data_IF_370561707163
#
_entry.id   IF_370561707163
#
_cell.length_a   1.000
_cell.length_b   1.000
_cell.length_c   1.000
_cell.angle_alpha   90.00
_cell.angle_beta   90.00
_cell.angle_gamma   90.00
#
_symmetry.space_group_name_H-M   'P 1'
#
loop_
_entity.id
_entity.type
_entity.pdbx_description
1 polymer ?
#
# COMPACT_ATOMS: atom_id res chain seq x y z
N UNK A 1 -13.58 15.93 -0.71
CA UNK A 1 -13.69 14.94 -1.40
C UNK A 1 -11.50 14.37 -0.77
N UNK A 2 -11.51 13.98 0.51
CA UNK A 2 -10.62 13.76 0.97
C UNK A 2 -10.05 12.28 1.76
N UNK A 3 -11.25 11.90 2.18
CA UNK A 3 -11.11 10.67 3.13
C UNK A 3 -10.64 9.61 2.21
N UNK A 4 -10.69 9.27 1.00
CA UNK A 4 -9.99 8.13 0.39
C UNK A 4 -8.32 8.44 0.12
N UNK A 5 -7.85 9.85 0.39
CA UNK A 5 -6.42 9.99 -0.05
C UNK A 5 -5.86 9.43 0.94
N UNK A 6 -6.07 9.66 2.69
CA UNK A 6 -5.44 9.25 4.05
C UNK A 6 -5.38 7.82 4.00
N UNK A 7 -6.51 6.80 3.22
CA UNK A 7 -6.25 5.80 4.25
C UNK A 7 -5.53 4.83 3.31
N UNK A 8 -4.84 5.06 1.71
CA UNK A 8 -4.31 3.79 0.86
C UNK A 8 -3.03 3.59 1.36
N UNK A 9 -2.87 2.19 1.64
CA UNK A 9 -2.02 1.73 2.35
C UNK A 9 -0.92 2.00 1.72
N UNK A 10 0.41 2.17 2.07
CA UNK A 10 1.45 2.57 1.12
C UNK A 10 2.41 1.16 1.11
N UNK A 11 2.11 -0.10 2.32
CA UNK A 11 2.86 -1.13 2.32
C UNK A 11 2.05 -2.15 2.20
N UNK A 12 1.80 -3.35 1.80
CA UNK A 12 1.29 -4.89 1.90
C UNK A 12 2.11 -5.50 2.45
N UNK A 13 1.16 -6.79 3.25
CA UNK A 13 2.49 -8.03 3.44
C UNK A 13 2.52 -9.21 2.44
N UNK A 14 3.51 -8.89 2.07
CA UNK A 14 4.33 -10.66 0.94
C UNK A 14 5.11 -11.20 1.43
N UNK A 15 4.64 -12.48 0.62
CA UNK A 15 5.60 -13.92 1.17
C UNK A 15 6.93 -13.74 0.16
N UNK A 16 8.03 -13.53 1.29
CA UNK A 16 9.12 -13.55 0.00
C UNK A 16 9.91 -14.40 0.98
N UNK A 17 10.39 -15.38 -0.13
CA UNK A 17 11.56 -16.51 0.11
C UNK A 17 10.97 -17.23 1.30
N UNK A 18 9.83 -17.47 1.49
CA UNK A 18 8.94 -17.85 2.96
C UNK A 18 8.75 -17.39 3.90
N UNK A 19 9.13 -16.14 4.02
CA UNK A 19 8.29 -14.89 5.14
C UNK A 19 8.11 -13.95 5.12
N UNK A 20 6.89 -13.75 5.81
CA UNK A 20 6.30 -12.66 5.58
C UNK A 20 6.46 -10.98 5.92
N UNK A 21 7.08 -10.57 4.71
CA UNK A 21 7.64 -9.06 4.84
C UNK A 21 6.65 -8.00 4.58
N UNK A 22 6.80 -7.05 5.31
CA UNK A 22 5.79 -5.60 4.74
C UNK A 22 6.93 -5.25 3.81
N UNK A 23 6.44 -4.65 2.33
CA UNK A 23 7.30 -4.06 1.72
C UNK A 23 6.23 -3.18 0.83
N UNK A 24 6.27 -2.11 0.15
CA UNK A 24 6.11 -1.14 -0.53
C UNK A 24 5.53 -1.63 -1.68
N UNK A 25 4.15 -0.94 -2.04
CA UNK A 25 3.13 -1.68 -3.23
C UNK A 25 3.78 -1.45 -4.75
N UNK A 26 5.20 -0.64 -4.56
CA UNK A 26 6.19 -0.61 -5.84
C UNK A 26 6.58 -1.64 -6.06
N UNK A 27 6.99 -3.23 -5.37
CA UNK A 27 8.22 -3.84 -5.47
C UNK A 27 7.04 -5.10 -6.00
N UNK A 28 5.75 -5.19 -6.06
CA UNK A 28 4.90 -5.77 -6.25
C UNK A 28 4.85 -6.40 -7.48
N UNK A 29 4.70 -8.01 -7.99
CA UNK A 29 4.33 -8.18 -9.44
C UNK A 29 2.83 -9.32 -9.13
N UNK A 30 2.39 -9.53 -10.74
CA UNK A 30 1.91 -10.81 -10.91
C UNK A 30 2.47 -11.76 -10.61
N UNK A 31 1.87 -12.62 -9.36
CA UNK A 31 1.71 -14.13 -8.79
C UNK A 31 2.49 -13.73 -7.51
N UNK A 32 3.02 -12.75 -6.95
CA UNK A 32 3.52 -12.62 -5.64
C UNK A 32 1.60 -13.24 -4.46
N UNK A 33 2.14 -13.22 -3.45
CA UNK A 33 1.72 -14.15 -3.05
C UNK A 33 1.29 -12.68 -1.62
N UNK A 34 0.36 -12.50 -1.00
CA UNK A 34 -0.12 -11.60 -0.17
C UNK A 34 -0.96 -11.77 0.58
N UNK A 35 -0.91 -11.66 1.85
CA UNK A 35 -1.61 -11.70 3.33
C UNK A 35 -2.47 -10.26 3.41
N UNK A 36 -3.33 -10.78 3.44
CA UNK A 36 -4.41 -9.30 3.59
C UNK A 36 -5.15 -9.59 5.52
N UNK A 37 -4.95 -9.21 6.00
CA UNK A 37 -5.19 -8.76 7.80
C UNK A 37 -7.06 -8.39 7.84
N UNK A 38 -7.12 -9.37 8.48
CA UNK A 38 -9.07 -8.23 9.21
C UNK A 38 -8.48 -6.81 9.25
N UNK A 39 -9.66 -6.09 8.81
CA UNK A 39 -9.87 -4.52 8.87
C UNK A 39 -8.12 -3.52 7.65
N UNK A 40 -7.96 -4.90 7.41
CA UNK A 40 -6.74 -4.39 6.13
C UNK A 40 -7.63 -4.17 4.78
N UNK A 41 -6.49 -3.28 4.10
CA UNK A 41 -7.44 -2.98 2.63
C UNK A 41 -6.40 -3.73 1.45
N UNK A 42 -7.12 -3.95 0.27
CA UNK A 42 -7.20 -5.20 -0.91
C UNK A 42 -6.12 -4.41 -1.50
N UNK A 43 -4.26 -4.00 -1.48
CA UNK A 43 -3.58 -3.16 -2.31
C UNK A 43 -3.49 -3.24 -4.00
N UNK A 44 -3.84 -4.42 -4.04
CA UNK A 44 -4.33 -4.94 -5.52
C UNK A 44 -5.13 -5.97 -6.04
N UNK A 45 -5.18 -5.73 -7.22
CA UNK A 45 -6.14 -7.40 -7.86
C UNK A 45 -6.12 -8.17 -7.36
N UNK A 46 -6.72 -9.60 -7.22
CA UNK A 46 -5.50 -11.01 -7.43
C UNK A 46 -6.85 -12.24 -7.14
N UNK A 47 -6.73 -12.87 -7.29
CA UNK A 47 -7.00 -13.85 -7.08
C UNK A 47 -6.91 -14.74 -5.45
N UNK A 48 -8.14 -15.22 -4.79
CA UNK A 48 -8.25 -15.24 -4.10
C UNK A 48 -7.44 -17.07 -3.08
N UNK A 49 -6.64 -17.34 -2.31
CA UNK A 49 -6.05 -18.95 -2.15
C UNK A 49 -7.31 -19.43 -0.89
N UNK A 50 -8.74 -19.11 -0.57
CA UNK A 50 -9.14 -19.19 0.59
C UNK A 50 -10.38 -18.03 0.38
N UNK A 51 -11.53 -18.35 1.24
CA UNK A 51 -12.69 -17.67 1.66
C UNK A 51 -11.95 -16.59 2.14
N UNK A 52 -12.50 -15.37 2.12
CA UNK A 52 -12.61 -14.04 1.78
C UNK A 52 -13.85 -13.23 2.09
N UNK A 53 -14.16 -12.42 3.26
CA UNK A 53 -15.34 -11.56 2.96
C UNK A 53 -14.65 -10.01 2.92
N UNK A 54 -15.09 -9.36 1.77
CA UNK A 54 -15.01 -8.19 1.73
C UNK A 54 -15.94 -7.12 1.46
N UNK A 55 -15.74 -6.07 2.64
CA UNK A 55 -15.82 -4.93 1.95
C UNK A 55 -16.13 -4.12 0.81
N UNK A 56 -17.08 -3.72 -0.10
CA UNK A 56 -16.82 -2.84 -0.98
C UNK A 56 -17.44 -1.72 -0.78
N UNK A 57 -18.19 -1.36 0.05
CA UNK A 57 -18.58 -0.04 0.67
C UNK A 57 -17.76 1.11 -0.12
N UNK A 58 -16.40 0.77 0.30
CA UNK A 58 -15.41 1.50 -0.33
C UNK A 58 -15.40 1.93 -1.47
N UNK A 59 -15.89 1.30 -2.39
CA UNK A 59 -15.71 1.51 -3.82
C UNK A 59 -17.22 2.10 -4.43
N UNK A 60 -18.34 1.22 -3.82
CA UNK A 60 -19.26 1.61 -4.64
C UNK A 60 -20.13 2.74 -3.89
N UNK A 61 -20.11 3.30 -2.45
CA UNK A 61 -20.36 3.97 -1.68
C UNK A 61 -22.19 3.52 -0.96
N UNK A 62 -21.68 2.47 -1.09
CA UNK A 62 -23.56 1.64 -0.56
C UNK A 62 -23.01 0.59 0.19
N UNK A 63 -23.11 0.35 1.47
CA UNK A 63 -23.25 -1.01 2.27
C UNK A 63 -23.48 -2.47 2.12
N UNK A 64 -22.00 -2.82 1.40
CA UNK A 64 -22.28 -3.86 0.64
C UNK A 64 -21.13 -4.70 1.04
N UNK A 65 -21.24 -5.91 1.51
CA UNK A 65 -20.35 -7.11 2.43
C UNK A 65 -20.57 -7.91 1.43
N UNK A 66 -19.11 -8.63 0.51
CA UNK A 66 -19.23 -9.44 -0.33
C UNK A 66 -18.47 -10.77 0.33
N UNK A 67 -19.50 -12.38 0.43
CA UNK A 67 -18.49 -13.04 0.94
C UNK A 67 -17.74 -13.71 -0.60
N UNK A 68 -16.40 -13.74 -0.23
CA UNK A 68 -15.88 -15.17 -1.53
C UNK A 68 -14.91 -15.97 -1.23
N UNK A 69 -15.10 -16.95 -2.37
CA UNK A 69 -14.58 -18.21 -2.13
C UNK A 69 -13.32 -18.48 -2.50
N UNK A 70 -12.30 -19.57 -2.06
CA UNK A 70 -11.17 -19.69 -2.93
C UNK A 70 -10.91 -19.60 -4.16
N UNK A 71 -10.49 -19.10 -5.28
CA UNK A 71 -10.34 -18.94 -6.34
C UNK A 71 -11.53 -18.08 -7.10
N UNK A 72 -11.73 -17.20 -6.59
CA UNK A 72 -12.32 -15.86 -6.97
C UNK A 72 -11.79 -14.80 -6.93
N UNK A 73 -11.78 -13.79 -8.18
CA UNK A 73 -11.55 -12.61 -8.33
C UNK A 73 -11.07 -11.26 -6.82
N UNK A 74 -10.38 -11.18 -6.42
CA UNK A 74 -10.59 -9.67 -5.57
C UNK A 74 -10.03 -8.65 -5.98
N UNK A 75 -11.23 -7.64 -5.80
CA UNK A 75 -10.35 -6.03 -6.54
C UNK A 75 -9.99 -5.07 -5.18
N UNK A 76 -9.12 -4.23 -5.65
CA UNK A 76 -8.35 -3.60 -5.31
C UNK A 76 -9.20 -2.40 -4.75
N UNK A 77 -8.93 -2.00 -3.50
CA UNK A 77 -9.58 -1.19 -2.22
C UNK A 77 -10.94 -1.63 -1.43
N UNK A 78 -10.96 -2.81 -1.47
CA UNK A 78 -12.08 -3.75 -0.30
C UNK A 78 -11.43 -3.37 0.66
N UNK A 79 -12.15 -3.47 1.63
CA UNK A 79 -11.57 -3.88 2.72
C UNK A 79 -11.73 -5.02 3.54
N UNK A 80 -10.88 -6.31 4.04
CA UNK A 80 -11.08 -7.61 4.36
C UNK A 80 -12.22 -7.47 5.91
N UNK A 81 -13.63 -7.86 5.75
CA UNK A 81 -14.22 -7.72 6.96
C UNK A 81 -14.18 -8.99 7.29
N UNK A 82 -13.66 -10.19 7.21
CA UNK A 82 -13.08 -10.91 7.69
C UNK A 82 -12.23 -11.72 8.09
N UNK A 83 -11.47 -12.79 8.30
CA UNK A 83 -10.79 -13.30 8.70
C UNK A 83 -9.32 -13.37 7.75
N UNK A 84 -7.93 -12.97 8.20
CA UNK A 84 -7.01 -13.04 7.66
C UNK A 84 -7.21 -14.43 6.60
N UNK A 85 -6.66 -13.80 5.16
CA UNK A 85 -6.88 -14.79 4.12
C UNK A 85 -5.48 -14.17 3.09
N UNK A 86 -4.82 -15.04 2.40
CA UNK A 86 -4.17 -14.91 1.75
C UNK A 86 -4.77 -14.78 0.31
N UNK A 87 -4.03 -14.10 -0.39
CA UNK A 87 -4.64 -13.84 -2.11
C UNK A 87 -3.26 -13.88 -2.96
N UNK A 88 -2.88 -13.88 -4.50
CA UNK A 88 -2.42 -14.08 -5.44
C UNK A 88 -2.45 -12.82 -6.19
N UNK A 89 -1.53 -11.97 -6.24
CA UNK A 89 -1.58 -10.81 -6.83
C UNK A 89 -1.55 -11.53 -8.82
N UNK A 90 -2.76 -10.83 -9.10
CA UNK A 90 -3.30 -10.54 -10.57
C UNK A 90 -2.83 -9.94 -11.15
N UNK A 91 -2.86 -8.25 -10.87
CA UNK A 91 -2.35 -7.48 -11.01
C UNK A 91 -1.42 -6.62 -10.70
N UNK A 92 -0.68 -5.68 -10.78
CA UNK A 92 0.70 -4.73 -10.65
C UNK A 92 0.39 -3.42 -9.64
N UNK A 93 0.76 -2.96 -8.82
CA UNK A 93 0.51 -2.22 -8.25
C UNK A 93 -0.39 -0.36 -9.03
N UNK A 94 0.07 -0.47 -10.61
CA UNK A 94 -0.36 0.40 -11.27
C UNK A 94 -1.27 -0.11 -11.82
N UNK A 95 -2.01 -1.24 -11.98
CA UNK A 95 -3.14 -0.97 -12.34
C UNK A 95 -4.65 -1.41 -11.38
N UNK A 96 -3.83 -1.25 -9.90
CA UNK A 96 -4.57 -0.98 -8.58
C UNK A 96 -5.48 0.48 -8.75
N UNK A 97 -6.71 0.51 -7.70
CA UNK A 97 -7.25 1.40 -7.74
C UNK A 97 -6.40 2.33 -7.09
N UNK A 98 -5.27 2.04 -6.18
CA UNK A 98 -4.17 2.97 -5.39
C UNK A 98 -3.21 3.53 -6.54
N UNK A 99 -3.11 2.72 -7.78
CA UNK A 99 -1.95 3.25 -8.93
C UNK A 99 -1.83 4.61 -9.02
N UNK A 100 -3.10 5.44 -8.84
CA UNK A 100 -2.91 7.04 -8.98
C UNK A 100 -2.34 7.90 -8.05
N UNK A 101 -2.28 6.77 -6.94
CA UNK A 101 -2.10 7.88 -5.45
C UNK A 101 0.04 7.67 -5.42
N UNK A 102 0.41 5.99 -5.79
CA UNK A 102 1.51 5.66 -5.84
C UNK A 102 2.74 7.11 -7.04
N UNK A 103 1.64 7.00 -8.08
CA UNK A 103 2.71 8.14 -8.87
C UNK A 103 2.48 9.28 -8.13
N UNK A 104 1.69 9.80 -7.30
CA UNK A 104 1.86 11.19 -6.91
C UNK A 104 3.15 11.49 -5.70
N UNK A 105 3.00 9.74 -5.05
CA UNK A 105 4.34 10.08 -4.04
C UNK A 105 5.49 10.01 -4.82
N UNK A 106 5.77 9.14 -5.79
CA UNK A 106 7.14 9.27 -6.37
C UNK A 106 7.69 10.51 -6.64
N UNK A 107 6.87 11.07 -7.21
CA UNK A 107 6.92 12.74 -7.08
C UNK A 107 7.41 13.65 -6.37
N UNK A 108 6.93 13.35 -5.07
CA UNK A 108 7.29 13.28 -3.83
C UNK A 108 8.64 13.60 -3.35
N UNK A 109 8.71 12.11 -3.72
CA UNK A 109 10.26 11.80 -3.16
C UNK A 109 11.65 12.17 -3.81
N UNK A 110 11.54 12.30 -5.10
CA UNK A 110 12.25 13.38 -5.61
C UNK A 110 12.58 14.57 -5.50
N UNK A 111 11.70 14.87 -5.19
CA UNK A 111 11.67 16.87 -4.61
C UNK A 111 12.73 16.62 -3.18
N UNK A 112 12.94 15.49 -2.00
CA UNK A 112 13.93 15.89 -1.60
C UNK A 112 15.33 15.08 -1.74
N UNK A 113 16.03 16.84 -3.03
CA UNK A 113 17.40 16.26 -3.04
C UNK A 113 18.02 16.76 -1.05
N UNK A 114 18.82 16.02 -1.04
CA UNK A 114 19.38 16.34 -0.05
C UNK A 114 20.11 17.62 0.08
N UNK A 115 19.19 18.57 0.48
CA UNK A 115 20.29 19.66 0.76
C UNK A 115 21.37 19.87 2.05
N UNK A 116 22.44 19.78 1.16
CA UNK A 116 23.73 19.56 2.24
C UNK A 116 24.00 20.04 3.11
N UNK A 117 24.14 19.09 4.30
CA UNK A 117 24.80 19.41 5.56
C UNK A 117 26.00 20.55 5.68
N UNK A 118 25.63 22.06 5.72
CA UNK A 118 26.39 23.09 5.94
C UNK A 118 26.09 23.24 7.46
N UNK A 119 26.93 22.90 8.43
CA UNK A 119 26.60 22.59 9.84
C UNK A 119 28.46 23.07 9.85
N UNK A 120 28.83 24.64 9.79
CA UNK A 120 30.54 25.00 9.84
C UNK A 120 30.19 25.19 10.92
N UNK A 121 31.47 24.52 11.62
CA UNK A 121 32.32 24.17 13.08
C UNK A 121 33.24 25.84 13.17
N UNK A 122 33.40 26.62 14.19
CA UNK A 122 34.19 27.57 14.22
C UNK A 122 33.42 29.09 14.64
N UNK A 123 33.14 29.76 15.35
CA UNK A 123 34.62 30.33 15.93
C UNK A 123 35.86 31.02 15.87
N UNK A 124 35.42 32.69 16.10
CA UNK A 124 36.02 33.47 16.46
C UNK A 124 36.53 34.97 16.59
N UNK A 125 36.12 35.18 17.22
CA UNK A 125 36.15 36.98 17.37
C UNK A 125 37.20 37.41 17.04
N UNK A 126 37.80 38.66 16.81
CA UNK A 126 38.35 39.39 17.54
C UNK A 126 37.54 40.80 17.50
N UNK A 127 38.51 41.56 18.82
CA UNK A 127 38.06 42.88 19.44
C UNK A 127 38.70 44.01 18.46
N UNK A 128 38.40 45.29 18.52
CA UNK A 128 38.91 46.53 18.40
C UNK A 128 37.71 47.10 17.01
N UNK A 129 37.75 48.44 17.19
CA UNK A 129 38.77 49.10 17.49
C UNK A 129 37.50 50.63 18.04
#
# INVERSE_FOLDING_TARGET
MTALLSHAPRNATRLEAGQWNRVSLEHFAVGDRLMVRHADIVPVGGTLAGNAELDESTLTGESHLCTHEGGATARSGAINAGPTFEMIASATAAHSTFAGIVRMVEMTQRDCSPAVRLATPGGLSPAHS
#
